data_IF_183099646780
#
_entry.id   IF_183099646780
#
_cell.length_a   1.000
_cell.length_b   1.000
_cell.length_c   1.000
_cell.angle_alpha   90.00
_cell.angle_beta   90.00
_cell.angle_gamma   90.00
#
_symmetry.space_group_name_H-M   'P 1'
#
loop_
_entity.id
_entity.type
_entity.pdbx_description
1 polymer ?
#
# COMPACT_ATOMS: atom_id res chain seq x y z
N UNK A 1 2.32 2.53 12.38
CA UNK A 1 1.26 3.08 11.62
C UNK A 1 0.20 1.79 11.95
N UNK A 2 1.05 0.49 11.17
CA UNK A 2 -0.06 -0.59 11.19
C UNK A 2 -0.46 -1.10 12.23
N UNK A 3 -0.54 -1.43 13.34
CA UNK A 3 -0.94 -1.88 14.72
C UNK A 3 -2.22 -0.65 15.05
N UNK A 4 -2.13 0.72 14.66
CA UNK A 4 -2.64 2.06 14.77
C UNK A 4 -4.29 1.66 13.93
N UNK A 5 -3.68 1.25 12.64
CA UNK A 5 -5.08 0.74 11.56
C UNK A 5 -5.32 -0.52 11.57
N UNK A 6 -5.57 -1.63 12.27
CA UNK A 6 -5.70 -2.80 12.94
C UNK A 6 -6.58 -2.53 14.03
N UNK A 7 -6.05 -1.53 14.95
CA UNK A 7 -7.34 -0.82 16.11
C UNK A 7 -8.90 -0.55 15.88
N UNK A 8 -8.41 -0.31 14.07
CA UNK A 8 -9.34 0.17 14.29
C UNK A 8 -10.63 -0.94 13.55
N UNK A 9 -10.32 -1.78 13.90
CA UNK A 9 -11.29 -3.23 13.74
C UNK A 9 -12.72 -3.59 12.66
N UNK A 10 -12.25 -3.01 11.53
CA UNK A 10 -12.23 -3.12 10.13
C UNK A 10 -11.61 -4.72 9.42
N UNK A 11 -13.21 -5.49 9.36
CA UNK A 11 -12.94 -6.94 8.75
C UNK A 11 -11.84 -6.76 7.24
N UNK A 12 -10.75 -7.77 6.95
CA UNK A 12 -10.03 -7.83 6.38
C UNK A 12 -10.91 -8.10 4.72
N UNK A 13 -10.38 -7.82 3.81
CA UNK A 13 -11.33 -8.19 2.54
C UNK A 13 -10.53 -8.88 1.20
N UNK A 14 -8.59 -8.28 1.90
CA UNK A 14 -7.86 -8.77 0.91
C UNK A 14 -6.69 -8.94 1.62
N UNK A 15 -6.08 -10.06 1.92
CA UNK A 15 -5.25 -10.40 2.88
C UNK A 15 -3.87 -9.66 2.62
N UNK A 16 -3.24 -9.90 3.77
CA UNK A 16 -2.08 -9.38 4.04
C UNK A 16 -0.82 -10.24 2.80
N UNK A 17 -0.19 -9.17 1.77
CA UNK A 17 0.20 -9.51 0.30
C UNK A 17 1.90 -8.44 0.00
N UNK A 18 2.39 -9.22 -0.58
CA UNK A 18 2.93 -7.98 -1.39
C UNK A 18 2.64 -7.54 -2.96
N UNK A 19 2.77 -6.74 -3.30
CA UNK A 19 2.17 -5.26 -4.04
C UNK A 19 3.80 -5.47 -4.80
N UNK A 20 3.68 -5.54 -6.44
CA UNK A 20 4.53 -5.73 -7.17
C UNK A 20 4.42 -4.22 -8.57
N UNK A 21 5.79 -4.06 -8.61
CA UNK A 21 5.83 -2.97 -9.84
C UNK A 21 6.91 -3.72 -10.74
N UNK A 22 6.81 -3.92 -11.96
CA UNK A 22 8.07 -4.43 -12.72
C UNK A 22 8.36 -5.83 -12.55
N UNK A 23 7.39 -6.85 -11.84
CA UNK A 23 8.01 -7.91 -11.78
C UNK A 23 8.55 -8.06 -10.25
N UNK A 24 8.46 -6.57 -9.55
CA UNK A 24 9.63 -6.72 -8.11
C UNK A 24 8.35 -6.47 -6.68
N UNK A 25 8.68 -6.88 -6.18
CA UNK A 25 8.20 -6.52 -4.41
C UNK A 25 8.17 -4.80 -4.20
N UNK A 26 7.56 -4.18 -4.06
CA UNK A 26 7.51 -2.96 -4.38
C UNK A 26 6.70 -2.34 -2.94
N UNK A 27 6.37 -3.45 -1.73
CA UNK A 27 5.78 -3.41 -0.80
C UNK A 27 4.80 -4.36 -0.18
N UNK A 28 4.12 -4.20 0.93
CA UNK A 28 3.11 -4.98 1.09
C UNK A 28 1.47 -4.10 1.20
N UNK A 29 0.81 -4.92 0.92
CA UNK A 29 -0.82 -4.36 1.11
C UNK A 29 -1.79 -5.12 2.20
N UNK A 30 -2.43 -4.43 2.62
CA UNK A 30 -4.07 -5.07 2.79
C UNK A 30 -5.17 -4.34 3.00
N UNK A 31 -6.15 -4.55 2.13
CA UNK A 31 -7.59 -4.02 2.50
C UNK A 31 -8.95 -4.31 3.03
N UNK A 32 -9.69 -3.81 3.65
CA UNK A 32 -10.74 -3.19 4.83
C UNK A 32 -11.74 -3.23 4.07
N UNK A 33 -12.95 -3.73 4.82
CA UNK A 33 -14.61 -3.24 4.32
C UNK A 33 -14.68 -2.27 4.02
N UNK A 34 -14.39 -1.19 5.01
CA UNK A 34 -14.58 0.63 4.87
C UNK A 34 -13.69 0.81 3.50
N UNK A 35 -13.44 0.22 2.35
CA UNK A 35 -12.37 1.07 1.22
C UNK A 35 -11.35 1.82 1.65
N UNK A 36 -10.81 1.33 2.79
CA UNK A 36 -9.60 1.77 3.14
C UNK A 36 -8.44 0.33 2.80
N UNK A 37 -7.46 0.69 2.28
CA UNK A 37 -6.37 0.25 1.97
C UNK A 37 -4.85 0.55 2.69
N UNK A 38 -4.02 -0.56 3.46
CA UNK A 38 -3.35 0.11 4.20
C UNK A 38 -1.53 -0.82 3.49
N UNK A 39 -0.85 0.44 2.76
CA UNK A 39 0.15 -0.10 2.07
C UNK A 39 1.40 0.39 2.69
N UNK A 40 2.94 -0.27 2.38
CA UNK A 40 4.15 -0.30 2.13
C UNK A 40 4.53 0.21 1.23
N UNK A 41 5.82 0.86 1.33
CA UNK A 41 6.57 1.20 -0.23
C UNK A 41 7.92 0.55 0.76
N UNK A 42 8.59 -0.46 -0.04
CA UNK A 42 9.80 -1.16 0.04
C UNK A 42 10.66 0.06 -0.03
N UNK A 43 11.63 0.45 0.93
CA UNK A 43 13.00 1.13 0.30
C UNK A 43 12.86 2.51 0.88
N UNK A 44 11.40 3.09 0.94
CA UNK A 44 11.27 4.28 1.41
C UNK A 44 11.55 4.96 2.67
N UNK A 45 11.72 5.87 3.16
CA UNK A 45 11.90 6.55 3.86
C UNK A 45 10.77 7.25 4.77
N UNK A 46 10.46 8.50 5.45
CA UNK A 46 9.28 9.43 5.91
C UNK A 46 8.98 10.02 4.53
N UNK A 47 9.78 10.79 3.90
CA UNK A 47 9.72 11.56 2.74
C UNK A 47 9.73 10.46 1.27
N UNK A 48 8.84 9.24 1.57
CA UNK A 48 8.83 8.20 0.79
C UNK A 48 9.25 8.70 -0.89
N UNK A 49 8.73 9.75 -1.71
CA UNK A 49 8.74 10.23 -2.85
C UNK A 49 10.04 10.52 -3.37
N UNK A 50 10.92 10.55 -2.13
CA UNK A 50 12.29 10.97 -2.21
C UNK A 50 13.06 10.02 -2.34
N UNK A 51 12.89 8.67 -2.05
CA UNK A 51 13.57 7.77 -1.85
C UNK A 51 13.16 6.88 -2.82
N UNK A 52 11.74 6.67 -3.21
CA UNK A 52 10.88 5.85 -3.97
C UNK A 52 10.19 6.17 -5.41
N UNK A 53 10.72 7.39 -6.17
CA UNK A 53 9.84 8.15 -6.73
C UNK A 53 9.14 7.58 -7.99
N UNK A 54 9.34 6.35 -7.96
CA UNK A 54 8.77 5.36 -8.90
C UNK A 54 7.64 4.91 -8.49
N UNK A 55 8.03 3.58 -7.07
CA UNK A 55 6.96 3.02 -6.38
C UNK A 55 5.88 4.18 -6.22
N UNK A 56 6.04 5.04 -5.29
CA UNK A 56 5.26 6.26 -4.99
C UNK A 56 4.45 6.39 -5.96
N UNK A 57 4.74 6.97 -7.08
CA UNK A 57 4.01 7.66 -8.28
C UNK A 57 2.82 6.31 -8.78
N UNK A 58 3.30 4.83 -8.75
CA UNK A 58 2.63 4.15 -9.38
C UNK A 58 1.46 3.63 -8.36
N UNK A 59 1.53 3.72 -7.01
CA UNK A 59 0.70 3.52 -5.55
C UNK A 59 -0.40 4.74 -5.90
N UNK A 60 0.23 5.53 -6.22
CA UNK A 60 -0.87 7.30 -6.57
C UNK A 60 -1.62 7.42 -7.33
N UNK A 61 -1.27 6.57 -8.69
CA UNK A 61 -1.76 6.46 -9.85
C UNK A 61 -2.72 5.17 -10.36
N UNK A 62 -2.61 4.35 -9.22
CA UNK A 62 -3.07 3.38 -8.92
C UNK A 62 -4.17 3.25 -8.13
N UNK A 63 -3.95 4.33 -7.10
CA UNK A 63 -4.98 4.57 -5.63
C UNK A 63 -6.34 5.74 -6.42
N UNK A 64 -5.44 6.75 -7.40
CA UNK A 64 -6.76 7.78 -8.17
C UNK A 64 -7.68 7.34 -9.17
N UNK A 65 -6.92 5.98 -9.91
CA UNK A 65 -7.86 5.04 -10.67
C UNK A 65 -8.68 4.09 -10.32
N UNK A 66 -8.38 4.30 -8.71
CA UNK A 66 -9.35 2.51 -8.21
C UNK A 66 -8.67 1.28 -8.95
N UNK A 67 -7.42 1.20 -8.75
CA UNK A 67 -6.69 0.12 -9.58
C UNK A 67 -6.12 -0.29 -8.10
N UNK A 68 -5.76 -1.96 -7.73
CA UNK A 68 -5.12 -2.79 -7.05
C UNK A 68 -3.91 -2.12 -7.00
N UNK A 69 -3.35 -2.53 -5.81
CA UNK A 69 -1.92 -2.73 -5.37
C UNK A 69 -1.11 -3.92 -5.84
#
# INVERSE_FOLDING_TARGET
TQAWVRSLGFPIVDEWRAWHLHGQSAGFTVSYTNNMTFATVKGAGHTAPEYEPEKCFAMFSRWILNQPL
#
